data_IF_736250651914
#
_entry.id   IF_736250651914
#
_cell.length_a   1.000
_cell.length_b   1.000
_cell.length_c   1.000
_cell.angle_alpha   90.00
_cell.angle_beta   90.00
_cell.angle_gamma   90.00
#
_symmetry.space_group_name_H-M   'P 1'
#
loop_
_entity.id
_entity.type
_entity.pdbx_description
1 polymer ?
#
# COMPACT_ATOMS: atom_id res chain seq x y z
N UNK A 1 20.09 13.13 -0.15
CA UNK A 1 20.27 12.33 1.21
C UNK A 1 20.49 13.43 2.32
N UNK A 2 19.42 13.53 2.82
CA UNK A 2 19.75 14.53 4.47
C UNK A 2 20.24 13.49 5.13
N UNK A 3 20.68 14.54 6.57
CA UNK A 3 20.88 13.53 7.52
C UNK A 3 19.49 12.58 8.18
N UNK A 4 18.59 13.15 8.40
CA UNK A 4 17.80 12.87 8.88
C UNK A 4 17.29 11.56 8.15
N UNK A 5 17.10 11.57 6.94
CA UNK A 5 16.48 10.27 6.10
C UNK A 5 17.58 8.97 6.17
N UNK A 6 19.01 9.56 6.58
CA UNK A 6 20.33 8.68 6.90
C UNK A 6 20.09 8.14 8.56
N UNK A 7 19.37 8.71 8.96
CA UNK A 7 19.95 8.22 10.62
C UNK A 7 18.32 7.15 10.95
N UNK A 8 16.96 7.67 10.15
CA UNK A 8 16.36 7.05 10.08
C UNK A 8 16.02 5.63 9.31
N UNK A 9 17.18 5.54 7.68
CA UNK A 9 17.90 4.24 7.33
C UNK A 9 18.50 3.40 8.12
N UNK A 10 19.55 4.00 9.09
CA UNK A 10 20.85 3.43 9.96
C UNK A 10 19.61 2.56 11.21
N UNK A 11 18.36 3.01 11.73
CA UNK A 11 17.54 2.54 12.32
C UNK A 11 16.81 1.27 12.17
N UNK A 12 16.18 1.62 10.89
CA UNK A 12 15.48 0.72 9.95
C UNK A 12 16.48 -0.58 9.78
N UNK A 13 17.61 -0.39 9.48
CA UNK A 13 18.51 -0.98 8.82
C UNK A 13 19.13 -2.10 10.38
N UNK A 14 19.18 -1.23 11.60
CA UNK A 14 19.51 -1.93 12.62
C UNK A 14 18.08 -3.16 13.61
N UNK A 15 17.26 -1.75 12.99
CA UNK A 15 15.61 -2.84 13.30
C UNK A 15 15.19 -4.80 12.82
N UNK A 16 15.93 -4.28 11.28
CA UNK A 16 15.78 -5.45 10.67
C UNK A 16 16.82 -6.57 11.04
N UNK A 17 17.49 -6.02 11.36
CA UNK A 17 18.66 -7.12 11.87
C UNK A 17 18.36 -7.98 12.89
N UNK A 18 17.78 -6.74 13.97
CA UNK A 18 17.41 -7.36 15.16
C UNK A 18 15.98 -8.39 14.76
N UNK A 19 15.30 -8.93 13.54
CA UNK A 19 14.06 -9.42 13.23
C UNK A 19 12.92 -8.41 13.83
N UNK A 20 13.45 -7.06 14.31
CA UNK A 20 12.20 -6.01 14.19
C UNK A 20 11.28 -5.74 13.21
N UNK A 21 10.94 -6.59 12.27
CA UNK A 21 10.19 -6.35 10.82
C UNK A 21 9.23 -5.03 10.76
N UNK A 22 8.16 -5.24 11.81
CA UNK A 22 7.38 -3.98 11.73
C UNK A 22 7.73 -2.56 12.37
N UNK A 23 8.63 -2.72 13.35
CA UNK A 23 9.64 -1.39 13.88
C UNK A 23 10.42 -0.98 12.54
N UNK A 24 11.18 -1.74 12.08
CA UNK A 24 11.79 -1.41 10.65
C UNK A 24 10.97 -0.84 9.86
N UNK A 25 10.01 -1.58 9.17
CA UNK A 25 9.24 -1.07 8.27
C UNK A 25 8.52 0.06 8.49
N UNK A 26 7.96 0.63 9.99
CA UNK A 26 7.83 1.60 10.60
C UNK A 26 8.49 3.10 10.08
N UNK A 27 9.74 2.96 10.08
CA UNK A 27 10.97 4.06 9.80
C UNK A 27 10.84 4.19 8.37
N UNK A 28 10.43 3.27 7.40
CA UNK A 28 11.25 3.35 6.11
C UNK A 28 9.49 3.99 5.72
N UNK A 29 8.81 3.61 6.32
CA UNK A 29 7.21 4.04 5.68
C UNK A 29 7.20 5.63 6.74
N UNK A 30 7.82 6.67 7.26
CA UNK A 30 8.09 7.64 7.78
C UNK A 30 8.91 8.79 6.28
N UNK A 31 9.96 7.98 5.85
CA UNK A 31 10.73 8.24 4.77
C UNK A 31 10.04 8.72 3.51
N UNK A 32 8.91 7.33 3.62
CA UNK A 32 8.13 7.44 1.95
C UNK A 32 7.22 8.08 2.04
N UNK A 33 6.49 8.66 3.17
CA UNK A 33 5.69 10.01 3.61
C UNK A 33 6.38 11.68 2.88
N UNK A 34 7.28 11.36 2.69
CA UNK A 34 8.24 12.33 2.77
C UNK A 34 8.67 12.33 1.32
N UNK A 35 9.22 11.55 0.92
CA UNK A 35 10.39 10.65 -0.06
C UNK A 35 9.71 9.47 -0.47
N UNK A 36 8.23 9.87 -1.43
CA UNK A 36 7.96 8.68 -1.93
C UNK A 36 8.79 7.45 -2.95
N UNK A 37 9.70 8.08 -3.63
CA UNK A 37 10.25 7.76 -4.34
C UNK A 37 12.09 7.15 -4.01
N UNK A 38 12.26 7.40 -2.74
CA UNK A 38 13.88 7.35 -2.41
C UNK A 38 14.12 5.62 -2.85
N UNK A 39 15.31 5.66 -3.40
CA UNK A 39 15.75 4.39 -3.77
C UNK A 39 16.19 3.21 -2.38
N UNK A 40 16.93 4.26 -2.05
CA UNK A 40 17.35 3.50 -0.57
C UNK A 40 16.41 2.78 0.42
N UNK A 41 15.64 3.62 0.37
CA UNK A 41 14.49 3.42 1.45
C UNK A 41 13.61 2.22 0.45
N UNK A 42 13.03 2.43 -0.76
CA UNK A 42 12.79 1.39 -1.39
C UNK A 42 13.23 0.01 -1.32
N UNK A 43 14.87 0.09 -1.95
CA UNK A 43 15.70 -1.10 -1.65
C UNK A 43 15.49 -1.80 -0.40
N UNK A 44 15.44 -0.98 0.94
CA UNK A 44 15.14 -1.28 2.24
C UNK A 44 13.85 -2.27 2.66
N UNK A 45 13.40 -1.30 1.87
CA UNK A 45 11.69 -2.24 2.22
C UNK A 45 11.25 -3.13 1.63
N UNK A 46 11.85 -3.07 0.20
CA UNK A 46 11.57 -4.63 -0.42
C UNK A 46 12.46 -5.38 0.41
N UNK A 47 13.35 -5.41 1.20
CA UNK A 47 14.07 -6.58 1.81
C UNK A 47 13.22 -6.89 3.44
N UNK A 48 12.98 -5.87 3.81
CA UNK A 48 12.03 -6.08 4.62
C UNK A 48 10.64 -6.63 4.89
N UNK A 49 10.02 -6.25 3.47
CA UNK A 49 9.38 -7.10 3.37
C UNK A 49 9.28 -8.30 2.87
N UNK A 50 9.97 -9.12 1.92
CA UNK A 50 10.25 -10.02 1.56
C UNK A 50 10.67 -10.86 3.18
N UNK A 51 11.41 -10.39 3.83
CA UNK A 51 12.25 -10.93 4.88
C UNK A 51 10.96 -11.35 6.05
N UNK A 52 9.99 -10.31 6.55
CA UNK A 52 8.83 -10.81 7.26
C UNK A 52 7.75 -11.24 6.74
N UNK A 53 7.45 -11.25 5.51
CA UNK A 53 6.40 -12.45 4.48
C UNK A 53 6.74 -13.80 5.16
N UNK A 54 8.42 -14.19 4.38
CA UNK A 54 8.56 -15.69 4.57
C UNK A 54 8.97 -15.69 5.99
N UNK A 55 9.11 -15.53 6.82
CA UNK A 55 9.95 -16.08 8.49
C UNK A 55 8.57 -15.30 8.94
N UNK A 56 7.31 -15.43 9.53
CA UNK A 56 6.73 -14.75 10.56
C UNK A 56 7.61 -15.32 11.49
N UNK A 57 7.62 -16.56 11.74
CA UNK A 57 8.34 -17.43 13.41
C UNK A 57 9.81 -17.32 13.59
N UNK A 58 10.73 -16.22 12.65
CA UNK A 58 11.40 -15.64 12.64
C UNK A 58 11.55 -14.29 13.62
N UNK A 59 10.94 -13.25 13.52
CA UNK A 59 10.16 -11.99 13.96
C UNK A 59 10.10 -12.61 15.44
N UNK A 60 10.77 -11.25 15.95
CA UNK A 60 10.48 -10.83 17.61
C UNK A 60 9.47 -10.78 17.99
N UNK A 61 9.06 -11.00 19.14
CA UNK A 61 7.36 -11.04 19.61
C UNK A 61 6.56 -9.59 19.23
N UNK A 62 5.61 -10.20 18.60
CA UNK A 62 4.72 -8.74 18.26
C UNK A 62 5.48 -8.11 17.08
N UNK A 63 6.34 -8.20 16.31
CA UNK A 63 7.03 -7.88 15.23
C UNK A 63 7.01 -8.64 13.87
N UNK A 64 6.12 -9.27 13.96
CA UNK A 64 5.83 -10.21 12.70
C UNK A 64 4.55 -8.96 12.32
N UNK A 65 5.02 -9.26 10.68
CA UNK A 65 4.09 -8.13 9.32
C UNK A 65 3.16 -8.60 9.09
N UNK A 66 1.65 -8.14 9.97
CA UNK A 66 0.16 -8.05 9.73
C UNK A 66 0.15 -8.13 8.27
N UNK A 67 -1.15 -8.58 7.64
CA UNK A 67 -1.72 -8.40 6.51
C UNK A 67 -1.86 -6.82 6.16
N UNK A 68 -2.12 -5.90 7.11
CA UNK A 68 -2.15 -4.62 6.71
C UNK A 68 -1.39 -3.78 6.45
N UNK A 69 -0.12 -4.15 6.84
CA UNK A 69 1.55 -3.55 7.18
C UNK A 69 2.17 -4.29 5.14
N UNK A 70 1.40 -5.31 5.06
CA UNK A 70 1.88 -5.57 3.47
C UNK A 70 1.53 -5.13 2.50
N UNK A 71 -0.12 -4.43 2.98
CA UNK A 71 -0.70 -4.02 1.90
C UNK A 71 -0.46 -2.37 1.79
N UNK A 72 0.13 -1.48 2.84
CA UNK A 72 0.36 -0.95 2.60
C UNK A 72 0.82 -0.18 1.10
N UNK A 73 -0.10 0.89 0.80
CA UNK A 73 0.14 1.48 -0.39
C UNK A 73 1.39 2.68 -0.62
N UNK A 74 2.09 2.49 0.29
CA UNK A 74 3.16 3.05 -0.02
C UNK A 74 4.37 2.20 -0.15
N UNK A 75 3.93 0.87 -0.17
CA UNK A 75 5.23 0.18 -0.65
C UNK A 75 4.42 -0.64 -1.76
N UNK A 76 3.69 0.24 -2.49
CA UNK A 76 3.04 -0.46 -4.68
C UNK A 76 4.35 -0.59 -4.60
N UNK A 77 5.41 1.04 -4.78
CA UNK A 77 6.28 1.02 -5.93
C UNK A 77 7.80 -0.31 -5.61
N UNK A 78 7.58 -1.02 -4.74
CA UNK A 78 7.96 -2.01 -4.52
C UNK A 78 7.79 -3.80 -5.47
N UNK A 79 6.93 -3.68 -5.23
CA UNK A 79 5.76 -4.45 -5.81
C UNK A 79 5.59 -4.54 -7.45
N UNK A 80 5.65 -6.27 -7.51
CA UNK A 80 5.02 -6.25 -8.95
C UNK A 80 3.51 -7.09 -9.35
N UNK A 81 2.76 -6.51 -9.86
CA UNK A 81 1.70 -7.12 -10.42
C UNK A 81 1.81 -8.02 -11.52
N UNK A 82 1.02 -8.92 -11.35
CA UNK A 82 0.36 -10.36 -12.76
C UNK A 82 -0.29 -9.39 -14.22
N UNK A 83 0.07 -9.19 -15.21
CA UNK A 83 -0.86 -8.30 -16.11
C UNK A 83 -1.66 -9.85 -16.68
N UNK A 84 -1.99 -11.09 -16.02
CA UNK A 84 -2.87 -12.20 -16.60
C UNK A 84 -4.05 -11.16 -16.55
N UNK A 85 -5.11 -11.44 -17.32
CA UNK A 85 -6.49 -10.88 -17.28
C UNK A 85 -7.10 -12.05 -16.20
N UNK A 86 -7.97 -11.32 -14.88
CA UNK A 86 -8.71 -11.51 -13.75
C UNK A 86 -7.35 -12.41 -12.83
N UNK A 87 -6.09 -12.09 -12.82
CA UNK A 87 -5.34 -12.39 -11.64
C UNK A 87 -4.44 -10.82 -11.09
N UNK A 88 -5.42 -11.19 -9.61
CA UNK A 88 -4.76 -9.80 -8.81
C UNK A 88 -3.46 -10.76 -7.57
N UNK A 89 -2.53 -11.35 -7.88
CA UNK A 89 -1.64 -11.82 -7.38
C UNK A 89 -0.42 -10.68 -7.75
N UNK A 90 0.52 -10.28 -6.16
CA UNK A 90 0.97 -9.16 -6.61
C UNK A 90 2.56 -9.98 -5.68
N UNK A 91 3.65 -9.69 -6.03
CA UNK A 91 4.90 -10.23 -5.27
C UNK A 91 5.98 -9.00 -4.89
N UNK A 92 6.85 -8.87 -4.08
CA UNK A 92 7.78 -8.37 -3.87
C UNK A 92 9.08 -8.99 -4.78
N UNK A 93 9.28 -7.96 -5.64
CA UNK A 93 10.15 -8.19 -6.40
C UNK A 93 11.62 -8.47 -5.78
N UNK A 94 12.26 -9.14 -6.99
CA UNK A 94 13.73 -9.48 -5.95
C UNK A 94 14.88 -8.66 -6.79
N UNK A 95 14.40 -7.85 -7.95
CA UNK A 95 15.49 -6.65 -8.75
C UNK A 95 16.27 -6.15 -7.49
N UNK A 96 15.45 -5.53 -6.61
CA UNK A 96 16.39 -4.40 -5.40
C UNK A 96 17.68 -5.18 -4.90
N UNK A 97 17.67 -6.93 -4.64
CA UNK A 97 18.25 -7.50 -3.95
C UNK A 97 19.33 -7.76 -4.64
N UNK A 98 19.27 -8.02 -5.85
CA UNK A 98 19.83 -8.80 -7.30
C UNK A 98 20.95 -7.51 -7.55
N UNK A 99 20.43 -6.34 -7.80
CA UNK A 99 21.56 -5.10 -8.16
C UNK A 99 22.96 -5.10 -7.80
N UNK A 100 23.22 -5.67 -6.58
CA UNK A 100 24.74 -5.80 -6.35
C UNK A 100 24.91 -7.27 -6.41
N UNK A 101 24.32 -8.15 -7.25
CA UNK A 101 24.49 -9.47 -7.65
C UNK A 101 24.94 -10.38 -9.05
N UNK A 102 26.10 -9.43 -9.64
CA UNK A 102 25.81 -9.82 -10.85
C UNK A 102 26.29 -10.81 -11.06
N UNK A 103 25.23 -12.23 -11.96
CA UNK A 103 25.22 -13.69 -12.37
C UNK A 103 24.80 -14.04 -11.30
N UNK A 104 23.46 -13.64 -10.08
CA UNK A 104 22.23 -14.24 -9.87
C UNK A 104 21.73 -14.88 -10.46
N UNK A 105 21.41 -15.92 -10.43
CA UNK A 105 20.41 -16.94 -11.03
C UNK A 105 18.97 -16.95 -10.27
N UNK A 106 17.75 -16.56 -10.29
CA UNK A 106 16.62 -17.23 -9.49
C UNK A 106 15.67 -18.50 -9.90
N UNK A 107 16.31 -19.85 -9.34
CA UNK A 107 15.59 -20.80 -9.78
C UNK A 107 14.58 -20.74 -9.67
N UNK A 108 13.62 -20.83 -8.70
CA UNK A 108 12.37 -20.43 -8.16
C UNK A 108 11.76 -19.14 -8.06
N UNK A 109 11.41 -18.79 -9.58
CA UNK A 109 10.84 -17.03 -9.92
C UNK A 109 9.37 -17.11 -9.22
N UNK A 110 9.36 -16.11 -8.09
CA UNK A 110 7.81 -15.56 -7.62
C UNK A 110 6.96 -15.09 -8.91
N UNK A 111 7.89 -14.70 -9.48
CA UNK A 111 7.18 -14.24 -11.60
C UNK A 111 8.41 -13.74 -12.65
N UNK A 112 8.03 -12.78 -13.15
CA UNK A 112 8.72 -12.48 -14.63
C UNK A 112 8.13 -11.60 -15.38
N UNK A 113 9.16 -10.62 -16.22
CA UNK A 113 8.98 -9.91 -16.91
C UNK A 113 9.22 -9.92 -17.87
N UNK A 114 8.79 -9.95 -19.25
CA UNK A 114 9.83 -10.11 -20.76
C UNK A 114 9.69 -8.39 -20.91
N UNK A 115 11.50 -8.21 -20.74
CA UNK A 115 12.26 -7.38 -21.16
C UNK A 115 11.88 -6.80 -22.83
N UNK A 116 11.51 -7.50 -23.43
CA UNK A 116 10.79 -6.80 -24.81
C UNK A 116 9.36 -6.13 -25.21
N UNK A 117 8.71 -6.61 -23.97
CA UNK A 117 7.25 -5.92 -24.22
C UNK A 117 6.06 -6.06 -23.21
N UNK A 118 7.18 -6.00 -21.99
CA UNK A 118 7.17 -5.73 -20.53
C UNK A 118 5.63 -6.20 -19.81
N UNK A 119 5.23 -7.76 -20.92
CA UNK A 119 4.31 -8.80 -19.76
C UNK A 119 5.10 -9.15 -18.40
N UNK A 120 4.25 -9.06 -17.60
CA UNK A 120 4.70 -9.33 -16.32
C UNK A 120 4.20 -10.30 -15.47
N UNK A 121 4.42 -11.25 -15.45
CA UNK A 121 3.27 -12.90 -14.88
C UNK A 121 4.00 -13.18 -14.14
N UNK A 122 3.03 -13.56 -13.06
CA UNK A 122 3.50 -14.07 -11.56
C UNK A 122 3.55 -15.86 -11.57
N UNK A 123 4.31 -16.40 -11.23
CA UNK A 123 4.34 -17.75 -11.01
C UNK A 123 3.05 -18.99 -11.75
N UNK A 124 1.91 -18.55 -11.15
CA UNK A 124 1.07 -19.15 -11.73
C UNK A 124 1.04 -19.23 -13.33
N UNK A 125 1.31 -18.26 -13.97
CA UNK A 125 1.00 -17.76 -15.23
C UNK A 125 2.54 -17.75 -16.10
N UNK A 126 3.45 -17.87 -15.41
CA UNK A 126 4.42 -18.34 -15.92
C UNK A 126 4.75 -19.36 -17.03
N UNK A 127 4.87 -19.34 -18.15
CA UNK A 127 5.48 -20.59 -18.69
C UNK A 127 6.71 -20.83 -18.41
N UNK A 128 6.48 -22.42 -17.68
CA UNK A 128 7.61 -23.21 -17.03
C UNK A 128 8.28 -24.20 -17.93
N UNK A 129 9.79 -23.33 -18.26
CA UNK A 129 10.98 -24.42 -19.15
C UNK A 129 10.71 -25.63 -18.73
N UNK A 130 11.25 -26.65 -19.52
CA UNK A 130 11.56 -28.10 -19.12
C UNK A 130 12.64 -28.02 -18.51
N UNK A 131 13.52 -27.15 -17.32
CA UNK A 131 14.42 -27.07 -16.71
C UNK A 131 13.87 -26.46 -15.17
N UNK A 132 12.70 -26.31 -15.12
CA UNK A 132 12.23 -25.37 -13.68
C UNK A 132 12.54 -24.24 -13.88
N UNK A 133 12.82 -23.44 -14.65
CA UNK A 133 12.99 -22.06 -15.12
C UNK A 133 12.36 -21.38 -15.64
N UNK A 134 12.41 -19.68 -15.54
CA UNK A 134 10.97 -18.62 -16.68
C UNK A 134 11.31 -19.38 -18.13
N UNK A 135 10.12 -19.74 -18.67
CA UNK A 135 10.34 -20.27 -20.23
C UNK A 135 10.51 -19.00 -21.06
N UNK A 136 10.48 -19.18 -22.34
CA UNK A 136 10.48 -17.66 -23.05
C UNK A 136 8.86 -17.00 -23.03
N UNK A 137 8.72 -16.01 -23.06
CA UNK A 137 7.10 -15.29 -23.12
C UNK A 137 6.60 -15.69 -24.36
N UNK A 138 5.21 -16.46 -24.19
CA UNK A 138 4.38 -16.06 -25.49
C UNK A 138 4.01 -15.71 -26.49
N UNK A 139 4.35 -14.46 -25.96
CA UNK A 139 3.95 -13.15 -27.11
C UNK A 139 5.02 -12.10 -27.81
N UNK A 140 5.96 -13.10 -27.70
CA UNK A 140 7.27 -12.20 -28.37
C UNK A 140 8.80 -13.25 -28.54
N UNK A 141 8.62 -14.28 -27.82
CA UNK A 141 9.47 -15.59 -27.69
C UNK A 141 10.99 -15.09 -26.65
N UNK A 142 10.53 -13.76 -26.31
CA UNK A 142 11.95 -13.48 -25.55
C UNK A 142 12.12 -13.90 -24.17
N UNK A 143 13.46 -14.52 -24.11
CA UNK A 143 13.44 -14.84 -22.32
C UNK A 143 12.93 -14.38 -21.49
N UNK A 144 12.16 -14.53 -20.40
CA UNK A 144 12.02 -13.87 -19.16
C UNK A 144 12.49 -13.64 -17.87
N UNK A 145 12.54 -12.02 -17.62
CA UNK A 145 13.42 -11.68 -16.39
C UNK A 145 12.98 -12.50 -15.23
N UNK A 146 13.47 -13.54 -14.81
CA UNK A 146 13.20 -13.98 -13.16
C UNK A 146 12.93 -12.86 -12.02
N UNK A 147 13.99 -11.44 -12.14
CA UNK A 147 13.74 -10.64 -11.51
C UNK A 147 13.76 -9.08 -11.69
N UNK A 148 12.26 -9.08 -12.33
CA UNK A 148 11.90 -7.99 -12.87
C UNK A 148 12.19 -7.18 -11.88
N UNK A 149 12.23 -5.37 -12.73
CA UNK A 149 12.12 -4.45 -11.99
C UNK A 149 10.55 -4.29 -11.38
N UNK A 150 10.01 -3.38 -10.44
CA UNK A 150 8.78 -3.66 -9.61
C UNK A 150 8.08 -2.92 -10.69
N UNK A 151 7.07 -3.20 -10.66
CA UNK A 151 5.75 -2.03 -11.73
C UNK A 151 4.22 -1.51 -11.15
N UNK A 152 4.39 -1.76 -9.95
CA UNK A 152 3.57 -1.69 -8.88
C UNK A 152 3.06 -2.68 -8.60
N UNK A 153 1.79 -2.70 -7.75
CA UNK A 153 0.80 -3.31 -7.35
C UNK A 153 -0.71 -2.25 -7.19
N UNK A 154 -1.63 -2.50 -8.07
CA UNK A 154 -2.77 -2.12 -7.79
C UNK A 154 -3.58 -2.49 -6.60
N UNK A 155 -3.79 -1.56 -5.49
CA UNK A 155 -4.02 -1.54 -4.21
C UNK A 155 -6.23 -0.91 -4.21
N UNK A 156 -6.88 -1.75 -3.92
CA UNK A 156 -8.04 -1.26 -3.25
C UNK A 156 -7.87 -0.49 -1.85
N UNK A 157 -6.72 -0.01 -1.67
CA UNK A 157 -7.01 1.18 -0.65
C UNK A 157 -7.05 2.47 -1.36
N UNK A 158 -7.54 3.10 -0.78
CA UNK A 158 -7.84 4.91 -0.93
C UNK A 158 -6.46 5.41 -0.58
N UNK A 159 -6.30 6.11 -0.99
CA UNK A 159 -4.88 7.01 -1.02
C UNK A 159 -4.47 7.28 0.29
N UNK A 160 -3.13 6.97 0.70
CA UNK A 160 -2.33 7.39 1.56
C UNK A 160 -1.55 9.29 1.67
N UNK A 161 -2.07 9.72 2.60
CA UNK A 161 -1.36 11.40 2.55
C UNK A 161 -0.72 11.34 3.31
N UNK A 162 0.51 12.11 3.63
CA UNK A 162 1.74 12.34 4.34
C UNK A 162 0.61 13.60 5.10
N UNK A 163 -0.73 13.37 5.54
CA UNK A 163 -1.28 14.63 6.27
C UNK A 163 -1.90 13.42 7.52
N UNK A 164 -2.19 14.11 9.32
CA UNK A 164 -3.03 13.27 10.39
C UNK A 164 -4.26 12.83 10.01
N UNK A 165 -4.77 12.06 9.31
CA UNK A 165 -6.43 11.40 9.27
C UNK A 165 -6.73 11.48 10.81
N UNK A 166 -7.90 12.69 10.70
CA UNK A 166 -8.32 13.37 12.10
C UNK A 166 -10.05 12.18 12.44
N UNK A 167 -10.91 12.28 11.33
CA UNK A 167 -11.90 11.45 11.32
C UNK A 167 -12.25 10.78 9.92
N UNK A 168 -13.13 9.96 10.08
CA UNK A 168 -13.44 9.11 8.84
C UNK A 168 -15.29 8.88 9.09
N UNK A 169 -15.91 9.36 7.83
CA UNK A 169 -17.11 9.62 7.50
C UNK A 169 -17.65 7.91 6.99
N UNK A 170 -17.83 7.21 7.14
CA UNK A 170 -18.38 5.81 6.23
C UNK A 170 -20.35 6.40 6.30
N UNK A 171 -20.38 6.66 4.46
CA UNK A 171 -21.92 6.67 4.13
C UNK A 171 -22.17 5.08 3.35
N UNK A 172 -23.23 4.45 4.04
CA UNK A 172 -23.50 3.16 3.26
C UNK A 172 -25.25 3.31 2.73
N UNK A 173 -25.07 2.94 1.33
CA UNK A 173 -26.78 3.36 0.77
C UNK A 173 -27.32 1.45 2.01
N UNK A 174 -28.41 2.19 2.28
CA UNK A 174 -29.61 1.58 3.27
C UNK A 174 -30.28 2.14 4.51
N UNK A 175 -30.94 1.28 4.70
CA UNK A 175 -32.08 1.53 5.98
C UNK A 175 -31.96 1.63 7.27
N UNK A 176 -30.30 1.46 7.14
CA UNK A 176 -29.64 1.44 8.88
C UNK A 176 -28.46 1.69 9.04
N UNK A 177 -27.75 2.06 9.84
CA UNK A 177 -26.14 2.46 9.74
C UNK A 177 -25.17 0.80 9.23
N UNK A 178 -24.26 1.25 9.35
CA UNK A 178 -22.93 0.01 8.86
C UNK A 178 -23.01 -0.31 9.72
N UNK A 179 -22.88 -2.47 10.30
CA UNK A 179 -22.69 -2.85 11.32
C UNK A 179 -21.12 -2.45 11.73
N UNK A 180 -20.63 -2.62 12.55
CA UNK A 180 -19.41 -3.03 13.40
C UNK A 180 -18.08 -3.61 12.77
N UNK A 181 -18.92 -5.06 12.35
CA UNK A 181 -17.98 -5.99 11.33
C UNK A 181 -17.67 -5.48 10.29
N UNK A 182 -18.46 -4.84 9.23
CA UNK A 182 -18.79 -3.93 8.16
C UNK A 182 -17.92 -3.18 7.85
N UNK A 183 -17.80 -1.91 9.12
CA UNK A 183 -16.72 -0.98 9.22
C UNK A 183 -15.28 -1.10 9.27
N UNK A 184 -15.16 -2.80 10.22
CA UNK A 184 -13.89 -3.32 10.38
C UNK A 184 -12.90 -3.73 9.23
N UNK A 185 -13.79 -4.56 8.49
CA UNK A 185 -13.59 -5.14 7.26
C UNK A 185 -13.21 -3.91 6.30
N UNK A 186 -14.10 -3.25 6.10
CA UNK A 186 -13.81 -1.55 5.16
C UNK A 186 -12.43 -1.31 5.36
N UNK A 187 -12.63 -1.13 6.84
CA UNK A 187 -10.91 -0.24 7.36
C UNK A 187 -9.71 -1.21 6.87
N UNK A 188 -10.30 -2.62 7.51
CA UNK A 188 -9.18 -3.25 7.20
C UNK A 188 -8.23 -3.58 5.54
N UNK A 189 -9.34 -3.66 4.54
CA UNK A 189 -8.83 -3.91 3.12
C UNK A 189 -8.97 -2.44 2.38
N UNK A 190 -9.48 -1.13 2.69
CA UNK A 190 -9.79 -0.09 2.31
C UNK A 190 -9.41 1.51 2.41
N UNK A 191 -9.06 1.36 4.20
CA UNK A 191 -8.32 2.55 4.74
C UNK A 191 -7.63 1.92 5.73
N UNK A 192 -6.50 1.01 5.45
CA UNK A 192 -6.03 0.62 6.61
C UNK A 192 -5.12 1.63 7.87
N UNK A 193 -5.11 3.17 7.12
CA UNK A 193 -4.34 4.66 7.85
C UNK A 193 -5.36 4.64 9.26
N UNK A 194 -6.55 3.97 8.91
CA UNK A 194 -7.07 4.75 10.56
C UNK A 194 -6.44 3.47 11.82
N UNK A 195 -5.76 2.49 10.99
CA UNK A 195 -4.94 2.15 12.54
C UNK A 195 -3.69 2.88 12.64
N UNK A 196 -2.81 3.75 12.03
CA UNK A 196 -2.03 4.43 12.21
C UNK A 196 -2.25 5.71 13.51
N UNK A 197 -3.62 6.27 12.89
CA UNK A 197 -3.58 7.34 13.14
C UNK A 197 -4.98 7.86 13.79
N UNK A 198 -5.24 6.56 14.14
CA UNK A 198 -6.56 6.06 15.39
C UNK A 198 -7.83 7.31 15.22
N UNK A 199 -8.06 8.11 14.02
CA UNK A 199 -9.43 8.88 13.73
C UNK A 199 -10.30 8.80 14.69
N UNK A 200 -11.72 9.60 14.61
CA UNK A 200 -12.99 8.96 15.04
C UNK A 200 -13.46 8.47 13.85
N UNK A 201 -14.13 7.48 13.61
CA UNK A 201 -15.27 6.30 12.91
C UNK A 201 -16.61 6.80 13.17
N UNK A 202 -17.12 7.19 12.21
CA UNK A 202 -18.65 7.45 11.75
C UNK A 202 -19.37 6.73 10.88
N UNK A 203 -20.25 5.89 11.06
CA UNK A 203 -20.55 5.43 10.11
C UNK A 203 -22.57 5.42 10.27
N UNK A 204 -22.81 6.19 8.72
CA UNK A 204 -23.89 6.96 8.49
C UNK A 204 -24.21 5.65 7.62
N UNK A 205 -26.14 6.38 7.12
CA UNK A 205 -26.81 5.40 6.05
C UNK A 205 -27.81 6.58 5.48
N UNK A 206 -27.48 6.55 4.22
CA UNK A 206 -28.78 7.17 3.32
C UNK A 206 -29.37 6.09 2.58
N UNK A 207 -30.55 6.48 2.78
CA UNK A 207 -31.49 5.22 1.92
C UNK A 207 -31.30 5.12 0.56
N UNK A 208 -30.71 5.93 -0.24
CA UNK A 208 -30.43 5.89 -1.93
C UNK A 208 -29.83 7.17 -2.27
N UNK A 209 -28.20 6.58 -2.43
CA UNK A 209 -27.23 7.59 -2.90
C UNK A 209 -27.85 8.35 -4.14
N UNK A 210 -27.69 9.34 -4.83
CA UNK A 210 -27.71 9.95 -6.08
C UNK A 210 -26.53 10.30 -6.35
N UNK A 211 -26.15 10.01 -8.19
CA UNK A 211 -25.07 10.54 -8.54
C UNK A 211 -23.93 8.60 -7.67
N UNK A 212 -22.95 8.93 -7.72
CA UNK A 212 -21.99 8.36 -7.29
C UNK A 212 -21.57 8.13 -5.65
N UNK A 213 -22.40 9.22 -4.98
CA UNK A 213 -22.52 9.80 -3.76
C UNK A 213 -21.31 10.67 -2.99
N UNK A 214 -20.23 11.23 -4.34
CA UNK A 214 -19.65 12.54 -4.13
C UNK A 214 -19.82 13.55 -3.07
N UNK A 215 -20.95 14.39 -3.80
CA UNK A 215 -21.52 15.30 -2.98
C UNK A 215 -21.76 14.85 -1.32
N UNK A 216 -22.90 13.51 -1.30
CA UNK A 216 -23.35 13.77 -0.14
C UNK A 216 -22.02 12.90 0.76
N UNK A 217 -21.05 12.66 0.71
CA UNK A 217 -19.79 12.62 0.97
C UNK A 217 -19.16 13.81 1.76
N UNK A 218 -19.64 15.39 0.93
CA UNK A 218 -18.93 16.63 1.29
C UNK A 218 -19.98 17.08 2.38
N UNK A 219 -21.70 16.94 1.90
CA UNK A 219 -22.20 17.44 2.64
C UNK A 219 -22.37 16.83 4.24
N UNK A 220 -21.76 15.66 4.46
CA UNK A 220 -22.14 14.75 5.71
C UNK A 220 -20.60 15.44 6.15
N UNK A 221 -19.30 15.26 5.67
CA UNK A 221 -18.91 15.99 6.30
C UNK A 221 -18.75 17.33 7.07
N UNK A 222 -19.28 18.29 5.93
CA UNK A 222 -19.63 19.89 6.71
C UNK A 222 -20.93 20.16 7.49
N UNK A 223 -21.28 18.79 7.89
CA UNK A 223 -22.86 18.91 8.74
C UNK A 223 -21.89 17.81 10.01
N UNK A 224 -20.82 17.20 9.86
CA UNK A 224 -20.28 16.82 11.12
C UNK A 224 -19.81 17.86 11.83
N UNK A 225 -18.90 18.55 11.37
CA UNK A 225 -18.01 19.58 11.99
C UNK A 225 -18.08 21.13 10.75
N UNK A 226 -18.16 22.58 11.00
CA UNK A 226 -17.96 23.49 10.18
C UNK A 226 -16.82 23.92 10.15
N UNK A 227 -15.63 23.27 10.77
CA UNK A 227 -13.98 23.31 10.81
C UNK A 227 -14.00 22.74 9.71
N UNK A 228 -14.62 21.60 9.20
CA UNK A 228 -14.02 20.67 8.06
C UNK A 228 -13.93 21.65 6.69
N UNK A 229 -14.76 23.12 6.73
CA UNK A 229 -14.75 23.82 5.61
C UNK A 229 -13.91 24.99 5.91
N UNK A 230 -12.80 25.05 6.14
CA UNK A 230 -11.77 25.88 6.41
C UNK A 230 -10.60 25.20 5.85
N UNK A 231 -9.67 26.02 5.54
CA UNK A 231 -8.26 25.77 5.36
C UNK A 231 -7.12 24.95 6.19
N UNK A 232 -7.66 24.99 7.53
CA UNK A 232 -7.00 23.65 8.36
C UNK A 232 -7.39 22.29 7.86
N UNK A 233 -8.22 22.01 7.31
CA UNK A 233 -8.61 20.63 7.52
C UNK A 233 -8.67 20.22 5.59
N UNK A 234 -8.33 19.05 5.05
CA UNK A 234 -8.34 18.48 3.66
C UNK A 234 -9.36 17.60 3.73
N UNK A 235 -10.61 17.79 3.16
CA UNK A 235 -11.64 16.06 2.82
C UNK A 235 -11.55 15.89 1.35
N UNK A 236 -11.38 14.39 1.74
CA UNK A 236 -11.53 13.84 0.73
C UNK A 236 -12.26 12.66 0.25
N UNK A 237 -13.08 12.61 -0.41
CA UNK A 237 -14.27 11.56 -0.93
C UNK A 237 -13.88 10.36 -1.83
N UNK A 238 -14.42 8.99 -1.02
CA UNK A 238 -14.65 7.99 -1.86
C UNK A 238 -15.36 7.38 -2.11
N UNK A 239 -16.02 7.50 -3.36
CA UNK A 239 -17.24 6.10 -3.66
C UNK A 239 -16.85 4.87 -3.86
N UNK A 240 -17.10 4.21 -3.56
CA UNK A 240 -17.36 3.02 -3.49
C UNK A 240 -18.20 1.97 -3.87
N UNK A 241 -18.07 0.52 -3.63
CA UNK A 241 -18.84 -0.71 -3.68
C UNK A 241 -18.43 -1.72 -2.74
N UNK A 242 -19.10 -2.66 -2.33
CA UNK A 242 -18.77 -3.79 -1.79
C UNK A 242 -18.68 -4.90 -2.45
N UNK A 243 -17.24 -5.71 -2.52
CA UNK A 243 -16.97 -6.57 -3.34
C UNK A 243 -18.12 -7.95 -3.25
N UNK A 244 -18.74 -8.79 -4.24
CA UNK A 244 -19.56 -9.48 -3.72
C UNK A 244 -21.08 -9.12 -4.04
N UNK A 245 -22.09 -10.13 -4.03
CA UNK A 245 -23.35 -10.17 -4.50
C UNK A 245 -24.37 -9.10 -3.82
N UNK A 246 -24.19 -8.40 -3.23
CA UNK A 246 -25.12 -7.43 -2.61
C UNK A 246 -24.64 -6.02 -3.35
N UNK A 247 -23.67 -5.50 -3.96
CA UNK A 247 -22.73 -4.95 -4.39
C UNK A 247 -23.35 -3.51 -3.70
N UNK A 248 -23.07 -3.42 -2.65
CA UNK A 248 -23.53 -2.40 -1.89
C UNK A 248 -22.87 -0.94 -2.25
N UNK A 249 -23.69 -0.18 -2.39
CA UNK A 249 -22.74 0.95 -2.56
C UNK A 249 -22.28 1.91 -0.78
N UNK A 250 -21.08 2.60 -0.65
CA UNK A 250 -20.37 3.12 -0.04
C UNK A 250 -19.45 4.49 -0.15
N UNK A 251 -19.61 5.17 0.81
CA UNK A 251 -18.99 6.41 0.50
C UNK A 251 -18.31 6.73 1.92
N UNK A 252 -16.92 6.66 1.76
CA UNK A 252 -15.73 6.76 2.60
C UNK A 252 -15.24 8.50 2.64
N UNK A 253 -15.48 9.27 3.75
CA UNK A 253 -15.18 10.55 3.60
C UNK A 253 -14.20 10.22 5.27
N UNK A 254 -12.68 10.80 3.63
CA UNK A 254 -11.41 11.18 4.94
C UNK A 254 -10.92 12.45 5.37
N UNK A 255 -10.94 13.11 6.91
CA UNK A 255 -10.46 14.45 7.06
C UNK A 255 -9.13 14.07 7.35
N UNK A 256 -8.24 15.16 6.81
CA UNK A 256 -6.89 15.14 6.90
C UNK A 256 -6.74 16.53 8.24
N UNK A 257 -6.04 17.11 8.86
CA UNK A 257 -5.17 18.07 9.54
C UNK A 257 -4.32 18.71 8.11
N UNK A 258 -4.69 19.45 7.78
CA UNK A 258 -4.05 20.25 6.52
C UNK A 258 -2.67 20.91 6.48
N UNK A 259 -1.75 19.72 7.26
CA UNK A 259 -0.64 20.10 7.61
C UNK A 259 0.67 18.40 7.66
N UNK A 260 1.42 18.88 7.08
CA UNK A 260 2.41 17.54 6.71
C UNK A 260 2.39 17.03 8.63
N UNK A 261 2.01 15.50 8.12
CA UNK A 261 2.62 14.44 9.54
C UNK A 261 3.91 14.31 9.73
N UNK A 262 4.78 13.94 9.12
CA UNK A 262 6.00 13.93 8.72
C UNK A 262 6.68 15.46 7.87
N UNK A 263 7.62 15.79 8.13
CA UNK A 263 8.66 17.02 7.66
C UNK A 263 10.05 16.14 8.01
N UNK A 264 10.94 16.38 6.96
CA UNK A 264 12.47 16.35 7.16
C UNK A 264 12.98 17.69 7.51
N UNK A 265 13.48 17.73 8.97
CA UNK A 265 13.95 18.87 9.82
C UNK A 265 15.41 19.86 8.89
N UNK A 266 16.17 18.65 7.76
CA UNK A 266 16.90 19.19 7.00
C UNK A 266 16.08 19.84 5.66
N UNK A 267 15.34 19.66 5.22
CA UNK A 267 14.49 19.55 4.07
C UNK A 267 13.18 20.45 4.11
N UNK A 268 13.11 21.78 4.92
CA UNK A 268 11.81 22.15 4.94
C UNK A 268 10.80 22.25 3.92
N UNK A 269 11.47 22.37 2.90
CA UNK A 269 10.30 22.22 1.57
C UNK A 269 9.67 21.53 1.62
N UNK A 270 9.65 20.09 2.47
CA UNK A 270 8.69 19.05 2.16
C UNK A 270 7.92 19.31 3.22
N UNK A 271 7.77 20.26 3.89
CA UNK A 271 6.59 21.00 5.23
C UNK A 271 5.63 21.67 4.35
N UNK A 272 5.70 22.06 3.49
CA UNK A 272 5.15 23.17 2.28
C UNK A 272 3.77 22.51 1.78
#
# INVERSE_FOLDING_TARGET
MTRWTQELLDEAQALAQASRYRSALGKLLVILDVYPDQPETLKLASSVVRLGSRRTTDAAPGEALEPQHLFDSRLDPVFCSCDAPGCEVSWVSAHHMLEDYAGATITNPLGARCPSCDLTLCRRHLPIGESGLAGDCERCGALLDAAPPPNGRETNQTPRLNKRLVDVIVLVEGKRPPAADFLTELCGNVMPDVFEDAPHIHGLNERKFKGDGYDLGLIAAFTADDAYGTDDYDVRVYPGHQAGRRNRRWVIVKIFENRPKHVDPHNPATGA
#
